data_IF_242686994376
#
_entry.id   IF_242686994376
#
_cell.length_a   1.000
_cell.length_b   1.000
_cell.length_c   1.000
_cell.angle_alpha   90.00
_cell.angle_beta   90.00
_cell.angle_gamma   90.00
#
_symmetry.space_group_name_H-M   'P 1'
#
loop_
_entity.id
_entity.type
_entity.pdbx_description
1 polymer ?
#
# COMPACT_ATOMS: atom_id res chain seq x y z
N UNK A 1 25.36 -12.38 19.67
CA UNK A 1 25.97 -11.98 18.63
C UNK A 1 25.58 -10.37 18.81
N UNK A 2 26.80 -9.64 18.85
CA UNK A 2 26.93 -8.08 18.66
C UNK A 2 26.88 -7.66 17.55
N UNK A 3 25.56 -6.90 17.13
CA UNK A 3 25.62 -6.00 15.84
C UNK A 3 26.35 -4.69 15.86
N UNK A 4 27.44 -5.34 14.98
CA UNK A 4 28.06 -3.75 14.86
C UNK A 4 27.54 -2.27 14.03
N UNK A 5 26.74 -2.03 14.98
CA UNK A 5 25.75 -0.50 14.20
C UNK A 5 26.87 0.18 13.30
N UNK A 6 27.66 -0.05 12.14
CA UNK A 6 28.19 0.94 11.00
C UNK A 6 26.98 2.11 11.11
N UNK A 7 28.21 3.62 12.35
CA UNK A 7 27.26 4.81 11.99
C UNK A 7 26.97 5.25 10.66
N UNK A 8 26.03 5.10 10.08
CA UNK A 8 25.36 5.67 8.82
C UNK A 8 25.44 6.83 9.23
N UNK A 9 25.67 8.13 7.95
CA UNK A 9 26.03 9.43 8.02
C UNK A 9 24.62 10.04 8.14
N UNK A 10 24.34 10.55 9.73
CA UNK A 10 23.80 11.20 9.85
C UNK A 10 23.28 12.49 8.91
N UNK A 11 22.42 12.61 8.11
CA UNK A 11 22.38 14.09 7.81
C UNK A 11 21.68 15.00 8.15
N UNK A 12 22.47 16.33 8.92
CA UNK A 12 21.73 17.04 9.22
C UNK A 12 20.33 17.67 8.93
N UNK A 13 19.03 17.75 9.27
CA UNK A 13 18.08 18.33 8.89
C UNK A 13 18.39 20.18 8.32
N UNK A 14 18.73 20.35 7.36
CA UNK A 14 18.96 21.81 6.55
C UNK A 14 18.12 22.73 7.00
N UNK A 15 17.99 23.72 7.89
CA UNK A 15 16.92 24.67 8.42
C UNK A 15 17.65 26.01 7.22
N UNK A 16 16.43 25.99 5.98
CA UNK A 16 16.32 27.14 5.27
C UNK A 16 15.91 28.58 5.78
N UNK A 17 16.52 29.21 5.80
CA UNK A 17 15.64 30.54 6.40
C UNK A 17 15.64 31.54 5.19
N UNK A 18 14.59 31.97 4.38
CA UNK A 18 14.37 33.05 3.62
C UNK A 18 14.19 34.55 4.44
N UNK A 19 13.98 35.81 4.14
CA UNK A 19 14.12 36.54 4.71
C UNK A 19 12.52 37.14 4.81
N UNK A 20 11.69 37.33 5.79
CA UNK A 20 10.45 37.29 5.96
C UNK A 20 9.49 35.94 5.93
N UNK A 21 9.80 35.01 6.76
CA UNK A 21 9.50 33.60 6.34
C UNK A 21 9.69 32.98 7.02
N UNK A 22 8.94 32.03 7.80
CA UNK A 22 9.23 31.24 8.90
C UNK A 22 10.18 30.12 8.36
N UNK A 23 10.83 29.61 9.16
CA UNK A 23 12.13 28.73 8.95
C UNK A 23 11.18 27.43 7.92
N UNK A 24 11.70 27.55 7.06
CA UNK A 24 11.07 25.79 6.35
C UNK A 24 12.35 24.87 6.55
N UNK A 25 11.47 24.03 7.67
CA UNK A 25 12.66 22.51 7.74
C UNK A 25 12.53 22.42 6.82
N UNK A 26 13.21 21.75 6.14
CA UNK A 26 13.62 20.90 4.66
C UNK A 26 14.11 19.75 5.48
N UNK A 27 13.05 18.89 4.90
CA UNK A 27 13.23 17.31 5.21
C UNK A 27 14.34 16.87 4.48
N UNK A 28 15.34 15.90 4.44
CA UNK A 28 15.87 14.66 3.61
C UNK A 28 14.72 13.83 2.72
N UNK A 29 14.91 14.23 1.45
CA UNK A 29 14.10 14.29 0.32
C UNK A 29 12.64 15.05 0.58
N UNK A 30 12.55 16.35 0.65
CA UNK A 30 11.92 17.12 0.40
C UNK A 30 11.48 17.65 -1.33
N UNK A 31 13.02 17.45 -1.51
CA UNK A 31 13.17 17.63 -2.83
C UNK A 31 13.85 16.53 -3.42
N UNK A 32 14.78 17.18 -4.38
CA UNK A 32 15.46 16.25 -4.75
C UNK A 32 15.83 14.51 -4.21
N UNK A 33 15.33 13.49 -3.46
CA UNK A 33 16.50 12.61 -3.10
C UNK A 33 17.44 12.14 -3.40
N UNK A 34 18.73 12.41 -2.96
CA UNK A 34 19.71 11.44 -3.32
C UNK A 34 19.49 9.92 -4.06
N UNK A 35 20.59 9.86 -5.32
CA UNK A 35 20.27 8.39 -5.31
C UNK A 35 20.70 7.26 -4.37
N UNK A 36 21.83 8.05 -4.46
CA UNK A 36 23.21 7.06 -2.91
C UNK A 36 22.23 6.62 -1.93
N UNK A 37 21.53 7.95 -1.53
CA UNK A 37 20.58 7.38 -0.23
C UNK A 37 19.30 6.50 0.13
N UNK A 38 18.41 6.25 -1.54
CA UNK A 38 18.08 5.40 -1.94
C UNK A 38 18.81 3.93 -1.58
N UNK A 39 19.64 3.74 -2.27
CA UNK A 39 20.36 2.67 -3.22
C UNK A 39 20.64 2.17 -1.45
N UNK A 40 21.35 3.28 -0.18
CA UNK A 40 21.92 2.69 0.84
C UNK A 40 20.50 2.03 1.33
N UNK A 41 19.53 2.96 1.58
CA UNK A 41 18.18 2.55 2.31
C UNK A 41 17.45 1.29 1.63
N UNK A 42 17.53 0.85 0.34
CA UNK A 42 17.11 -0.11 -0.02
C UNK A 42 18.03 -1.55 0.26
N UNK A 43 18.85 -1.39 0.28
CA UNK A 43 20.25 -2.55 0.78
C UNK A 43 19.38 -2.90 2.55
N UNK A 44 19.61 -1.75 3.19
CA UNK A 44 19.39 -1.62 4.42
C UNK A 44 17.82 -2.27 4.73
N UNK A 45 16.77 -1.54 4.17
CA UNK A 45 15.72 -2.15 4.63
C UNK A 45 15.44 -3.56 3.97
N UNK A 46 16.11 -4.28 2.73
CA UNK A 46 15.91 -5.67 2.35
C UNK A 46 16.97 -6.44 3.52
N UNK A 47 17.78 -5.90 4.16
CA UNK A 47 18.19 -6.70 5.02
C UNK A 47 17.46 -6.72 6.49
N UNK A 48 17.10 -6.09 6.76
CA UNK A 48 15.64 -6.03 7.99
C UNK A 48 14.69 -6.70 7.77
N UNK A 49 14.31 -6.69 6.61
CA UNK A 49 12.95 -7.50 6.26
C UNK A 49 12.74 -9.16 5.98
N UNK A 50 14.07 -9.21 5.75
CA UNK A 50 14.12 -10.56 6.25
C UNK A 50 14.21 -11.57 7.32
N UNK A 51 13.81 -10.43 8.64
CA UNK A 51 13.19 -11.21 9.99
C UNK A 51 11.71 -11.14 9.76
N UNK A 52 10.79 -12.12 10.00
CA UNK A 52 9.69 -12.14 10.14
C UNK A 52 8.89 -11.56 11.81
N UNK A 53 7.93 -10.84 11.60
CA UNK A 53 7.00 -9.96 12.62
C UNK A 53 7.67 -8.58 12.65
N UNK A 54 7.08 -8.54 14.16
CA UNK A 54 6.97 -7.36 14.40
C UNK A 54 8.30 -6.57 14.78
N UNK A 55 9.44 -7.26 14.93
CA UNK A 55 10.94 -6.60 15.08
C UNK A 55 11.36 -5.80 13.68
N UNK A 56 10.67 -7.10 12.58
CA UNK A 56 11.40 -6.54 10.93
C UNK A 56 10.95 -4.99 10.88
N UNK A 57 9.37 -5.26 11.20
CA UNK A 57 8.55 -4.08 10.75
C UNK A 57 8.81 -3.05 11.94
N UNK A 58 9.42 -2.73 12.89
CA UNK A 58 10.07 -1.77 13.52
C UNK A 58 11.42 -1.18 13.56
N UNK A 59 11.95 -2.69 12.72
CA UNK A 59 13.10 -2.15 12.26
C UNK A 59 13.36 -1.24 11.02
N UNK A 60 12.26 -1.48 10.17
CA UNK A 60 12.22 -0.88 8.72
C UNK A 60 11.93 0.43 9.03
N UNK A 61 10.79 0.43 10.14
CA UNK A 61 10.20 1.78 10.01
C UNK A 61 11.02 2.74 10.89
N UNK A 62 12.01 2.49 12.22
CA UNK A 62 12.51 3.35 12.84
C UNK A 62 13.94 3.71 12.10
N UNK A 63 14.58 2.44 10.70
CA UNK A 63 15.40 3.11 9.62
C UNK A 63 14.70 4.28 8.42
N UNK A 64 13.40 4.31 8.14
CA UNK A 64 12.73 5.44 7.45
C UNK A 64 12.59 6.19 7.97
N UNK A 65 12.46 6.23 9.60
CA UNK A 65 12.23 7.49 10.24
C UNK A 65 13.46 8.57 10.20
N UNK A 66 14.31 7.36 10.57
CA UNK A 66 15.92 7.93 10.79
C UNK A 66 16.95 8.67 9.75
N UNK A 67 16.40 8.23 8.74
CA UNK A 67 16.73 8.21 7.31
C UNK A 67 15.94 9.59 6.59
N UNK A 68 14.87 9.56 6.81
CA UNK A 68 13.97 10.81 6.34
C UNK A 68 13.30 11.68 7.11
N UNK A 69 13.16 11.24 7.78
CA UNK A 69 12.23 12.71 9.12
C UNK A 69 13.43 12.81 10.00
N UNK A 70 15.02 12.11 10.08
CA UNK A 70 15.82 12.33 11.33
C UNK A 70 15.05 12.11 12.65
N UNK A 71 14.65 10.85 12.40
CA UNK A 71 14.40 10.25 13.76
C UNK A 71 12.98 10.88 14.30
N UNK A 72 12.51 12.05 13.95
CA UNK A 72 11.17 12.79 14.43
C UNK A 72 9.81 11.81 13.81
N UNK A 73 9.31 11.97 14.74
CA UNK A 73 7.59 11.35 14.56
C UNK A 73 7.05 12.83 13.77
N UNK A 74 6.89 13.66 14.69
CA UNK A 74 6.29 14.27 14.67
C UNK A 74 6.05 15.30 12.95
N UNK A 75 7.11 15.16 12.28
CA UNK A 75 7.49 15.37 11.35
C UNK A 75 6.90 14.33 10.11
N UNK A 76 6.98 12.83 10.52
CA UNK A 76 6.33 11.80 9.90
C UNK A 76 4.78 12.27 10.17
N UNK A 77 4.36 12.71 10.76
CA UNK A 77 2.63 13.06 11.08
C UNK A 77 2.00 14.08 10.42
N UNK A 78 3.02 14.76 10.25
CA UNK A 78 3.05 15.98 9.38
C UNK A 78 2.66 16.19 8.06
N UNK A 79 3.72 14.74 7.28
CA UNK A 79 3.75 14.20 6.14
C UNK A 79 2.45 13.59 5.60
N UNK A 80 3.02 12.24 6.50
CA UNK A 80 2.51 11.15 6.41
C UNK A 80 2.87 10.48 5.29
N UNK A 81 1.57 9.65 5.08
CA UNK A 81 1.96 8.75 3.52
C UNK A 81 2.22 9.32 2.31
N UNK A 82 2.40 10.72 1.99
CA UNK A 82 2.43 11.21 0.78
C UNK A 82 3.65 11.68 1.00
N UNK A 83 4.74 11.72 1.55
CA UNK A 83 6.12 11.55 1.32
C UNK A 83 6.56 11.40 0.00
N UNK A 84 7.55 11.87 -0.70
CA UNK A 84 8.33 11.16 -2.01
C UNK A 84 9.30 10.26 -1.46
N UNK A 85 10.15 10.31 -0.13
CA UNK A 85 10.62 9.22 -0.65
C UNK A 85 10.26 7.80 -0.41
N UNK A 86 9.01 7.46 0.18
CA UNK A 86 7.90 6.43 -0.05
C UNK A 86 7.57 5.93 -1.40
N UNK A 87 7.66 7.16 -1.89
CA UNK A 87 7.47 6.79 -3.82
C UNK A 87 8.69 6.53 -4.17
N UNK A 88 9.86 7.16 -4.27
CA UNK A 88 11.09 7.05 -4.52
C UNK A 88 11.75 5.36 -4.63
N UNK A 89 11.56 5.00 -3.08
CA UNK A 89 11.84 3.78 -2.40
C UNK A 89 11.14 2.74 -3.38
N UNK A 90 9.69 2.91 -3.29
CA UNK A 90 9.06 1.74 -4.03
C UNK A 90 8.95 1.74 -5.58
N UNK A 91 9.55 2.78 -5.97
CA UNK A 91 10.09 2.82 -7.70
C UNK A 91 11.45 1.65 -8.05
N UNK A 92 11.90 1.35 -6.82
CA UNK A 92 13.27 0.28 -6.94
C UNK A 92 12.73 -1.23 -7.05
N UNK A 93 12.89 -1.74 -8.47
CA UNK A 93 12.59 -3.16 -8.61
C UNK A 93 13.42 -4.05 -7.63
N UNK A 94 14.54 -3.76 -6.87
CA UNK A 94 15.20 -4.28 -5.69
C UNK A 94 14.21 -4.35 -4.28
N UNK A 95 13.55 -3.72 -4.11
CA UNK A 95 12.88 -3.85 -2.72
C UNK A 95 11.95 -4.57 -2.28
N UNK A 96 12.12 -5.41 -1.33
CA UNK A 96 11.18 -6.57 -1.58
C UNK A 96 9.76 -6.44 -0.80
N UNK A 97 9.73 -4.60 -0.64
CA UNK A 97 8.47 -4.13 0.39
C UNK A 97 7.79 -3.52 -0.17
N UNK A 98 6.37 -3.31 -0.47
CA UNK A 98 5.77 -2.57 -1.29
C UNK A 98 5.63 -0.46 -0.44
N UNK A 99 5.58 0.36 -0.90
CA UNK A 99 4.78 1.90 -0.81
C UNK A 99 4.07 1.62 0.91
N UNK A 100 2.77 0.62 0.48
CA UNK A 100 2.00 0.56 1.51
C UNK A 100 2.53 -0.28 3.01
N UNK A 101 3.39 -1.19 2.98
CA UNK A 101 3.98 -1.70 3.64
C UNK A 101 5.24 -0.78 4.45
N UNK A 102 6.17 -0.12 3.70
CA UNK A 102 6.93 1.03 4.05
C UNK A 102 6.35 2.16 4.86
N UNK A 103 4.78 2.49 4.24
CA UNK A 103 3.92 3.31 5.39
C UNK A 103 3.65 3.06 6.80
N UNK A 104 3.18 1.79 6.50
CA UNK A 104 2.84 0.69 7.88
C UNK A 104 4.14 0.70 8.65
N UNK A 105 4.74 0.11 8.18
CA UNK A 105 6.39 -0.13 9.25
C UNK A 105 7.10 1.18 10.28
N UNK A 106 6.26 2.07 9.13
CA UNK A 106 6.84 4.35 9.82
C UNK A 106 5.47 4.07 10.77
N UNK A 107 4.49 3.88 10.67
CA UNK A 107 3.61 4.41 11.12
C UNK A 107 3.20 3.56 12.50
N UNK A 108 3.72 2.49 12.56
CA UNK A 108 3.79 1.17 13.52
C UNK A 108 5.29 1.83 14.71
N UNK A 109 5.99 2.26 14.74
CA UNK A 109 7.34 2.95 15.25
C UNK A 109 6.42 3.48 15.72
N UNK A 110 5.51 5.19 15.32
CA UNK A 110 4.91 6.08 15.75
C UNK A 110 4.06 5.09 17.02
N UNK A 111 3.08 4.72 16.51
CA UNK A 111 1.97 3.77 17.50
C UNK A 111 2.85 3.19 19.22
N UNK A 112 4.13 2.39 18.48
CA UNK A 112 4.54 1.49 19.38
C UNK A 112 5.41 2.60 20.65
N UNK A 113 5.56 3.90 20.30
CA UNK A 113 5.58 4.97 21.43
C UNK A 113 4.46 5.44 22.11
N UNK A 114 3.36 5.46 21.57
CA UNK A 114 2.13 5.57 21.90
C UNK A 114 1.55 4.89 23.14
N UNK A 115 1.87 3.55 23.02
CA UNK A 115 1.22 2.33 23.37
C UNK A 115 1.99 1.80 24.43
N UNK A 116 1.76 1.37 25.87
CA UNK A 116 2.65 0.98 26.80
C UNK A 116 2.53 -0.23 26.03
N UNK A 117 4.34 -0.59 26.63
CA UNK A 117 4.95 -1.68 26.24
C UNK A 117 4.41 -3.30 26.36
N UNK A 118 3.42 -3.55 27.89
CA UNK A 118 2.97 -4.88 27.71
C UNK A 118 1.90 -4.68 27.29
N UNK A 119 1.03 -3.87 26.91
CA UNK A 119 0.15 -3.77 25.50
C UNK A 119 0.51 -4.07 24.25
N UNK A 120 1.94 -3.17 23.68
CA UNK A 120 1.98 -3.19 22.40
C UNK A 120 3.13 -4.52 22.22
N UNK A 121 3.59 -5.42 23.26
CA UNK A 121 4.35 -6.38 22.78
C UNK A 121 3.03 -7.75 23.01
N UNK A 122 2.20 -7.53 23.77
CA UNK A 122 0.83 -8.56 23.74
C UNK A 122 0.25 -8.77 22.10
N UNK A 123 0.09 -7.63 21.62
CA UNK A 123 -0.67 -7.92 20.00
C UNK A 123 0.10 -7.79 18.77
N UNK A 124 -0.57 -8.81 18.13
CA UNK A 124 0.23 -9.47 16.94
C UNK A 124 0.28 -8.08 15.95
N UNK A 125 1.37 -7.89 14.75
CA UNK A 125 1.28 -6.84 14.02
C UNK A 125 0.11 -6.75 13.19
N UNK A 126 -0.76 -7.87 13.11
CA UNK A 126 -1.93 -7.30 12.00
C UNK A 126 -3.20 -6.20 13.31
N UNK A 127 -2.95 -6.42 14.36
CA UNK A 127 -3.92 -5.43 15.39
C UNK A 127 -3.33 -3.98 15.03
N UNK A 128 -1.97 -3.98 15.29
CA UNK A 128 -1.16 -2.90 15.51
C UNK A 128 -1.82 -1.93 13.76
N UNK A 129 -1.46 -2.62 12.68
CA UNK A 129 -2.22 -2.14 11.27
C UNK A 129 -3.26 -1.77 11.68
N UNK A 130 -4.52 -2.83 12.36
CA UNK A 130 -6.27 -2.04 12.10
C UNK A 130 -6.46 -0.97 13.63
N UNK A 131 -5.13 -0.81 13.97
CA UNK A 131 -5.29 0.23 14.91
C UNK A 131 -4.71 1.73 14.62
N UNK A 132 -4.00 1.51 13.57
CA UNK A 132 -3.63 2.63 12.80
C UNK A 132 -4.70 4.09 12.30
N UNK A 133 -5.38 3.76 12.11
CA UNK A 133 -6.65 4.49 11.60
C UNK A 133 -7.51 5.21 12.84
N UNK A 134 -6.93 4.88 14.11
CA UNK A 134 -7.65 5.57 15.18
C UNK A 134 -7.18 6.45 15.52
N UNK A 135 -7.79 7.70 15.48
CA UNK A 135 -7.05 8.90 15.54
C UNK A 135 -6.64 9.02 17.18
N UNK A 136 -7.43 9.28 18.28
CA UNK A 136 -7.58 9.72 18.95
C UNK A 136 -6.76 8.37 20.03
N UNK A 137 -5.79 8.98 20.89
CA UNK A 137 -5.01 7.90 21.81
C UNK A 137 -5.35 7.70 22.49
N UNK A 138 -6.40 7.80 23.47
CA UNK A 138 -7.21 7.31 24.56
C UNK A 138 -8.50 5.99 23.80
N UNK A 139 -9.06 6.46 23.20
CA UNK A 139 -9.61 5.28 21.70
C UNK A 139 -8.83 4.26 21.40
N UNK A 140 -7.96 4.22 21.12
CA UNK A 140 -6.56 3.51 20.69
C UNK A 140 -6.13 2.47 21.34
N UNK A 141 -5.83 2.79 22.74
CA UNK A 141 -5.51 2.33 23.80
C UNK A 141 -6.47 2.04 24.69
N UNK A 142 -7.61 1.87 24.57
CA UNK A 142 -8.61 1.55 25.16
C UNK A 142 -9.08 -0.14 24.30
N UNK A 143 -9.24 0.63 22.81
CA UNK A 143 -9.44 -1.06 22.08
C UNK A 143 -8.23 -1.86 21.85
N UNK A 144 -6.73 -1.32 22.04
CA UNK A 144 -5.86 -2.16 22.21
C UNK A 144 -5.63 -2.70 23.29
N UNK A 145 -5.93 -2.10 24.58
CA UNK A 145 -6.37 -3.30 25.69
C UNK A 145 -7.10 -4.13 25.55
N UNK A 146 -8.57 -3.93 25.27
CA UNK A 146 -9.76 -4.79 25.36
C UNK A 146 -9.03 -6.02 24.22
N UNK A 147 -8.96 -5.36 23.11
CA UNK A 147 -8.40 -6.83 22.13
C UNK A 147 -7.06 -7.87 23.26
N UNK A 148 -6.43 -6.96 23.80
CA UNK A 148 -5.84 -8.23 24.70
C UNK A 148 -6.54 -8.97 25.60
N UNK A 149 -7.31 -8.17 26.24
CA UNK A 149 -7.67 -8.66 27.40
C UNK A 149 -8.86 -9.82 26.44
N UNK A 150 -9.88 -9.51 25.72
CA UNK A 150 -10.96 -10.61 25.29
C UNK A 150 -10.11 -11.59 23.92
N UNK A 151 -8.62 -11.49 23.98
CA UNK A 151 -8.26 -11.99 22.81
C UNK A 151 -8.42 -11.89 21.18
N UNK A 152 -9.22 -10.61 21.17
CA UNK A 152 -9.72 -10.48 19.95
C UNK A 152 -9.28 -11.03 18.94
N UNK A 153 -9.77 -11.54 17.61
CA UNK A 153 -9.68 -12.05 16.35
C UNK A 153 -8.98 -10.97 15.48
N UNK A 154 -8.70 -11.13 14.40
CA UNK A 154 -8.27 -10.08 13.51
C UNK A 154 -9.85 -9.10 12.97
N UNK A 155 -10.45 -10.03 13.00
CA UNK A 155 -11.87 -9.74 12.22
C UNK A 155 -12.89 -8.93 13.14
N UNK A 156 -13.25 -9.82 14.40
CA UNK A 156 -13.76 -8.54 15.55
C UNK A 156 -12.87 -7.47 15.74
N UNK A 157 -11.51 -7.32 15.97
CA UNK A 157 -11.11 -6.25 16.30
C UNK A 157 -11.50 -4.89 15.06
N UNK A 158 -10.95 -5.63 13.75
CA UNK A 158 -11.89 -4.53 12.75
C UNK A 158 -13.20 -4.29 12.87
N UNK A 159 -14.27 -4.84 13.52
CA UNK A 159 -15.62 -4.54 13.38
C UNK A 159 -15.36 -3.29 14.79
N UNK A 160 -14.77 -3.57 15.97
CA UNK A 160 -14.75 -2.55 17.05
C UNK A 160 -14.03 -1.45 16.54
N UNK A 161 -13.35 -1.20 15.67
CA UNK A 161 -12.41 -0.13 14.90
C UNK A 161 -13.38 0.86 13.88
N UNK A 162 -13.98 -0.26 13.26
CA UNK A 162 -15.33 0.20 12.48
C UNK A 162 -16.23 1.19 13.45
N UNK A 163 -16.76 0.49 13.93
CA UNK A 163 -17.68 0.94 15.25
C UNK A 163 -17.81 2.31 15.74
N UNK A 164 -15.94 2.49 16.36
CA UNK A 164 -15.49 3.53 17.53
C UNK A 164 -15.01 4.54 15.77
N UNK A 165 -14.92 4.49 14.76
CA UNK A 165 -14.75 5.25 14.07
C UNK A 165 -15.20 6.15 13.13
N UNK A 166 -17.08 5.37 13.37
CA UNK A 166 -18.07 6.39 13.76
C UNK A 166 -18.61 7.06 12.35
N UNK A 167 -19.19 6.05 11.41
CA UNK A 167 -19.53 6.85 10.19
C UNK A 167 -18.95 7.92 9.05
N UNK A 168 -17.51 8.64 9.39
CA UNK A 168 -16.81 9.30 9.43
C UNK A 168 -15.28 8.95 7.98
N UNK A 169 -15.71 7.09 8.19
CA UNK A 169 -14.92 6.42 6.83
C UNK A 169 -15.47 6.17 6.34
N UNK A 170 -16.95 6.13 6.30
CA UNK A 170 -17.85 5.58 5.06
C UNK A 170 -18.46 6.64 4.06
N UNK A 171 -18.00 8.57 4.91
CA UNK A 171 -17.79 9.32 4.00
C UNK A 171 -16.73 9.37 3.12
N UNK A 172 -15.71 8.94 3.77
CA UNK A 172 -14.59 8.71 2.47
C UNK A 172 -15.42 7.63 1.46
N UNK A 173 -15.84 8.27 0.50
CA UNK A 173 -16.17 7.97 -0.71
C UNK A 173 -14.75 7.67 -1.39
N UNK A 174 -14.82 6.35 -0.98
CA UNK A 174 -13.39 5.68 -2.19
C UNK A 174 -15.11 5.85 -3.55
N UNK A 175 -14.03 5.51 -4.85
CA UNK A 175 -14.58 5.89 -5.94
C UNK A 175 -15.27 4.47 -5.86
N UNK A 176 -16.76 4.52 -6.40
CA UNK A 176 -17.67 3.28 -5.84
C UNK A 176 -17.23 1.81 -6.33
N UNK A 177 -17.29 1.00 -5.97
CA UNK A 177 -16.55 0.09 -6.83
C UNK A 177 -16.85 -0.31 -8.21
N UNK A 178 -16.14 -0.38 -8.81
CA UNK A 178 -16.61 -0.09 -10.47
C UNK A 178 -17.35 -1.60 -10.45
N UNK A 179 -18.50 -1.51 -11.63
CA UNK A 179 -19.57 -2.71 -11.29
C UNK A 179 -18.59 -4.04 -11.89
N UNK A 180 -19.42 -4.91 -11.29
CA UNK A 180 -18.84 -6.16 -11.81
C UNK A 180 -18.25 -6.05 -13.22
N UNK A 181 -18.92 -5.67 -14.55
CA UNK A 181 -18.75 -5.87 -15.84
C UNK A 181 -17.46 -5.33 -15.79
N UNK A 182 -17.13 -4.04 -15.63
CA UNK A 182 -15.98 -2.79 -15.87
C UNK A 182 -14.60 -3.79 -15.19
N UNK A 183 -14.91 -4.37 -13.81
CA UNK A 183 -13.66 -4.96 -13.20
C UNK A 183 -13.43 -6.39 -14.03
N UNK A 184 -14.38 -7.00 -14.60
CA UNK A 184 -14.15 -8.17 -15.76
C UNK A 184 -13.23 -7.49 -16.94
N UNK A 185 -13.66 -6.08 -17.88
CA UNK A 185 -12.83 -5.84 -18.74
C UNK A 185 -12.29 -5.08 -18.58
N UNK A 186 -11.67 -4.88 -17.28
CA UNK A 186 -10.09 -3.67 -17.18
C UNK A 186 -8.91 -5.29 -16.91
N UNK A 187 -9.71 -6.22 -16.15
CA UNK A 187 -9.04 -7.26 -15.90
C UNK A 187 -8.62 -8.12 -17.27
N UNK A 188 -9.44 -8.11 -18.19
CA UNK A 188 -9.25 -8.98 -20.05
C UNK A 188 -8.24 -7.80 -20.39
N UNK A 189 -8.60 -6.61 -20.52
CA UNK A 189 -7.12 -5.57 -21.40
C UNK A 189 -5.92 -5.46 -20.71
N UNK A 190 -6.19 -5.90 -19.19
CA UNK A 190 -4.99 -5.94 -19.09
C UNK A 190 -4.11 -7.35 -19.12
N UNK A 191 -4.41 -8.29 -19.17
CA UNK A 191 -4.22 -9.81 -19.66
C UNK A 191 -3.66 -9.14 -20.75
N UNK A 192 -4.78 -9.24 -21.97
CA UNK A 192 -4.47 -8.67 -23.91
C UNK A 192 -3.23 -8.47 -23.79
N UNK A 193 -3.43 -7.11 -22.69
CA UNK A 193 -1.47 -6.28 -22.88
C UNK A 193 -0.23 -6.87 -22.68
N UNK A 194 -0.65 -8.01 -21.47
CA UNK A 194 0.98 -9.15 -21.12
C UNK A 194 0.48 -9.84 -22.08
N UNK A 195 -0.18 -10.80 -22.66
CA UNK A 195 0.20 -11.47 -23.77
C UNK A 195 0.54 -11.40 -25.25
N UNK A 196 0.81 -9.84 -25.20
CA UNK A 196 0.98 -9.29 -26.26
C UNK A 196 2.76 -9.20 -26.70
N UNK A 197 3.23 -9.95 -25.67
CA UNK A 197 4.42 -10.36 -25.99
C UNK A 197 4.84 -12.30 -26.36
N UNK A 198 5.25 -12.31 -27.59
CA UNK A 198 5.11 -13.23 -27.90
C UNK A 198 6.05 -14.77 -27.40
N UNK A 199 6.85 -13.52 -26.95
CA UNK A 199 7.83 -15.07 -26.36
C UNK A 199 7.62 -15.47 -24.81
N UNK A 200 6.86 -15.03 -24.25
CA UNK A 200 5.86 -15.38 -23.26
C UNK A 200 5.07 -16.79 -23.39
N UNK A 201 4.33 -16.22 -24.26
CA UNK A 201 3.56 -17.76 -25.28
C UNK A 201 4.26 -18.76 -25.21
N UNK A 202 5.29 -18.49 -26.05
CA UNK A 202 6.02 -19.76 -26.84
C UNK A 202 6.85 -20.49 -25.40
N UNK A 203 7.90 -20.03 -24.55
CA UNK A 203 7.94 -20.75 -23.60
C UNK A 203 6.93 -21.27 -22.89
N UNK A 204 5.68 -20.92 -22.88
CA UNK A 204 4.54 -21.48 -22.39
C UNK A 204 3.94 -22.43 -22.64
N UNK A 205 3.82 -22.66 -23.89
CA UNK A 205 3.36 -23.95 -24.83
C UNK A 205 4.21 -25.18 -25.40
N UNK A 206 5.81 -24.45 -24.85
CA UNK A 206 6.19 -25.52 -25.28
C UNK A 206 6.30 -27.06 -24.14
N UNK A 207 6.56 -27.52 -25.35
CA UNK A 207 5.95 -29.39 -24.39
C UNK A 207 4.41 -29.62 -23.76
N UNK A 208 3.68 -29.12 -24.42
CA UNK A 208 2.18 -29.17 -24.63
C UNK A 208 1.81 -30.10 -25.50
N UNK A 209 1.32 -31.39 -25.32
CA UNK A 209 0.47 -32.64 -26.51
C UNK A 209 0.02 -31.56 -27.63
N UNK A 210 0.03 -32.14 -28.48
CA UNK A 210 -0.96 -31.03 -29.89
C UNK A 210 -2.56 -31.53 -29.63
N UNK A 211 -2.95 -32.53 -28.59
CA UNK A 211 -4.55 -32.63 -28.02
C UNK A 211 -4.88 -31.14 -27.47
N UNK A 212 -4.50 -31.20 -26.17
CA UNK A 212 -4.29 -30.23 -25.48
C UNK A 212 -4.17 -28.36 -25.90
N UNK A 213 -3.16 -28.03 -26.96
CA UNK A 213 -3.46 -27.36 -27.66
C UNK A 213 -4.39 -26.55 -28.30
N UNK A 214 -5.17 -28.25 -29.12
CA UNK A 214 -6.26 -28.06 -29.49
C UNK A 214 -7.51 -27.38 -28.99
N UNK A 215 -7.84 -27.79 -27.80
CA UNK A 215 -8.51 -28.15 -26.46
C UNK A 215 -8.27 -26.36 -26.19
N UNK A 216 -7.25 -25.90 -26.34
CA UNK A 216 -6.83 -24.73 -25.18
C UNK A 216 -7.64 -23.80 -26.47
N UNK A 217 -7.23 -23.44 -27.77
CA UNK A 217 -7.38 -22.78 -28.74
C UNK A 217 -8.97 -22.84 -29.22
N UNK A 218 -9.66 -24.32 -29.18
CA UNK A 218 -11.31 -24.38 -28.89
C UNK A 218 -11.98 -23.71 -27.81
N UNK A 219 -11.50 -23.64 -26.79
CA UNK A 219 -11.59 -23.21 -25.75
C UNK A 219 -11.95 -21.42 -25.49
N UNK A 220 -10.79 -21.40 -26.32
CA UNK A 220 -10.35 -19.41 -26.29
C UNK A 220 -11.09 -19.11 -27.00
N UNK A 221 -11.27 -19.47 -28.62
CA UNK A 221 -12.45 -19.48 -29.68
C UNK A 221 -13.92 -18.96 -29.39
N UNK A 222 -14.14 -20.26 -28.18
CA UNK A 222 -15.60 -20.13 -27.66
C UNK A 222 -16.17 -18.70 -27.25
N UNK A 223 -15.09 -18.69 -26.06
CA UNK A 223 -15.06 -17.56 -24.94
C UNK A 223 -14.86 -16.41 -26.00
N UNK A 224 -13.97 -16.13 -26.74
CA UNK A 224 -13.98 -15.13 -27.87
C UNK A 224 -15.26 -14.85 -28.52
N UNK A 225 -16.24 -15.76 -29.25
CA UNK A 225 -17.43 -15.44 -29.62
C UNK A 225 -18.37 -15.11 -28.84
N UNK A 226 -18.19 -15.41 -26.97
CA UNK A 226 -19.48 -15.09 -26.00
C UNK A 226 -18.54 -13.57 -25.98
N UNK A 227 -17.34 -13.15 -25.85
CA UNK A 227 -16.38 -11.62 -25.73
C UNK A 227 -17.84 -10.80 -26.67
N UNK A 228 -17.87 -11.18 -27.75
CA UNK A 228 -18.14 -10.58 -29.08
C UNK A 228 -19.41 -10.42 -28.92
N UNK A 229 -20.50 -11.49 -28.55
CA UNK A 229 -21.70 -11.42 -28.18
C UNK A 229 -22.20 -10.48 -27.01
N UNK A 230 -21.38 -10.12 -26.05
CA UNK A 230 -21.24 -9.41 -24.93
C UNK A 230 -21.05 -7.62 -25.41
N UNK A 231 -20.12 -7.46 -26.44
CA UNK A 231 -19.67 -6.50 -26.27
C UNK A 231 -20.95 -5.72 -27.60
N UNK A 232 -21.18 -6.29 -28.47
CA UNK A 232 -22.76 -6.32 -28.87
C UNK A 232 -23.74 -5.98 -28.20
N UNK A 233 -24.02 -6.27 -27.31
CA UNK A 233 -25.09 -5.99 -26.34
C UNK A 233 -24.95 -5.28 -25.37
N UNK A 234 -23.57 -4.25 -25.20
CA UNK A 234 -23.36 -3.31 -24.67
C UNK A 234 -23.58 -2.02 -25.69
N UNK A 235 -22.93 -2.17 -27.18
CA UNK A 235 -23.25 -1.14 -27.80
C UNK A 235 -24.64 -1.18 -27.67
N UNK A 236 -25.50 -2.10 -28.38
CA UNK A 236 -26.68 -1.97 -28.48
C UNK A 236 -27.51 -0.93 -27.40
N UNK A 237 -27.28 -1.79 -26.19
CA UNK A 237 -27.21 -0.82 -24.64
C UNK A 237 -27.03 1.38 -24.84
N UNK A 238 -25.92 1.24 -25.20
CA UNK A 238 -25.46 2.50 -25.23
C UNK A 238 -26.17 3.27 -25.94
N UNK A 239 -26.31 3.06 -27.27
CA UNK A 239 -26.92 3.33 -28.43
C UNK A 239 -28.31 4.24 -27.67
N UNK A 240 -29.18 2.88 -27.06
CA UNK A 240 -30.49 3.34 -26.40
C UNK A 240 -30.52 4.12 -25.40
N UNK A 241 -29.28 4.33 -24.56
CA UNK A 241 -28.90 5.20 -23.42
C UNK A 241 -28.69 6.58 -24.15
N UNK A 242 -28.09 6.70 -25.47
CA UNK A 242 -27.70 7.66 -25.92
C UNK A 242 -29.12 8.58 -26.82
N UNK A 243 -30.37 8.50 -27.12
CA UNK A 243 -31.81 9.27 -27.01
C UNK A 243 -31.72 10.31 -25.60
N UNK A 244 -31.70 11.31 -26.23
CA UNK A 244 -32.31 12.38 -25.70
C UNK A 244 -33.43 12.40 -24.57
N UNK A 245 -33.35 12.22 -23.48
CA UNK A 245 -34.49 12.72 -22.29
C UNK A 245 -35.04 13.90 -22.88
N UNK A 246 -36.71 13.53 -23.13
CA UNK A 246 -37.65 14.68 -23.66
C UNK A 246 -37.18 15.94 -22.64
N UNK A 247 -36.98 17.52 -22.56
CA UNK A 247 -36.90 18.43 -22.23
C UNK A 247 -38.01 18.50 -21.22
N UNK A 248 -38.07 19.20 -20.27
CA UNK A 248 -39.49 19.31 -19.48
C UNK A 248 -40.18 20.43 -19.96
N UNK A 249 -41.02 20.55 -20.20
CA UNK A 249 -42.27 20.86 -20.66
C UNK A 249 -42.57 22.00 -19.89
#
# INVERSE_FOLDING_TARGET
MAIVRERLPKQPAVVVRSPGRAPTLVLPGEGAVRSDLIDAAVREINRLYVGKGIEAARGVGEYVLKTFFGGRVEHFRRRGRKHVSFRKLAERPDLRISHATLWKCTALVDQFRELPADVAHALPVTHHVLLLPVRDDKCKLALARKAVRENLSKTALAVEVRRLGGSSSTARRGRPPSPPVVRLFSALARLARQSADPSLLDRSLDGLPPGRLADLVAAATRDLEQFRALVHRLRVRLDASVIPRPGPM
#
